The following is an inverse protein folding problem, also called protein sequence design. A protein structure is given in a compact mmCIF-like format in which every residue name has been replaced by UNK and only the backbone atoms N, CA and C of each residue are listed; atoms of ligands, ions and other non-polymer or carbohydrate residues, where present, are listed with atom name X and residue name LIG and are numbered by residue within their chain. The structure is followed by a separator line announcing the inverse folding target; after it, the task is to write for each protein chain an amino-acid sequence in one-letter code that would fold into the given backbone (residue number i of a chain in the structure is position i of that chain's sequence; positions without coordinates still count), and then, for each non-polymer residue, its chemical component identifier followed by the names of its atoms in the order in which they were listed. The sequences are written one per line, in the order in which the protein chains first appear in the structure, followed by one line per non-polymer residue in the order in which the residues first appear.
data_IF_835800511107
#
_entry.id   IF_835800511107
#
_cell.length_a   1.000
_cell.length_b   1.000
_cell.length_c   1.000
_cell.angle_alpha   90.00
_cell.angle_beta   90.00
_cell.angle_gamma   90.00
#
_symmetry.space_group_name_H-M   'P 1'
#
loop_
_entity.id
_entity.type
_entity.pdbx_description
1 polymer ?
#
# COMPACT_ATOMS: atom_id res chain seq x y z
N UNK A 1 0.36 -47.72 -16.56
CA UNK A 1 -0.26 -46.90 -16.33
C UNK A 1 -0.64 -46.07 -14.73
N UNK A 2 -0.09 -44.79 -14.44
CA UNK A 2 0.47 -44.09 -13.41
C UNK A 2 1.03 -43.06 -13.71
N UNK A 3 -0.45 -42.07 -14.08
CA UNK A 3 -0.04 -40.42 -13.91
C UNK A 3 -0.11 -40.43 -12.54
N UNK A 4 1.16 -39.75 -12.01
CA UNK A 4 1.31 -39.22 -10.83
C UNK A 4 0.83 -37.35 -11.47
N UNK A 5 -0.15 -37.20 -10.30
CA UNK A 5 -0.86 -35.70 -10.13
C UNK A 5 0.30 -34.90 -9.76
N UNK A 6 1.12 -34.33 -10.57
CA UNK A 6 2.13 -33.42 -9.74
C UNK A 6 1.32 -32.03 -9.11
N UNK A 7 0.83 -31.75 -7.79
CA UNK A 7 0.22 -31.17 -7.43
C UNK A 7 1.10 -29.30 -7.71
N UNK A 8 0.58 -28.69 -9.11
CA UNK A 8 1.22 -27.54 -9.13
C UNK A 8 1.11 -26.85 -7.68
N UNK A 9 1.88 -26.65 -6.42
CA UNK A 9 1.68 -25.54 -5.28
C UNK A 9 2.80 -24.70 -6.46
N UNK A 10 2.68 -24.19 -7.43
CA UNK A 10 3.57 -23.01 -7.58
C UNK A 10 3.77 -21.57 -6.84
N UNK A 11 4.44 -21.30 -6.31
CA UNK A 11 4.47 -20.05 -5.13
C UNK A 11 3.91 -18.96 -5.92
N UNK A 12 2.73 -18.49 -5.54
CA UNK A 12 2.14 -17.07 -6.12
C UNK A 12 2.78 -16.21 -5.68
N UNK A 13 3.22 -15.52 -7.19
CA UNK A 13 4.14 -13.91 -7.01
C UNK A 13 3.38 -13.04 -5.47
N UNK A 14 3.85 -13.75 -4.66
CA UNK A 14 3.59 -12.10 -3.64
C UNK A 14 3.93 -10.54 -3.81
N UNK A 15 3.16 -9.78 -4.22
CA UNK A 15 3.81 -8.73 -4.39
C UNK A 15 3.80 -7.89 -3.24
N UNK A 16 4.44 -7.13 -2.69
CA UNK A 16 4.53 -6.07 -1.74
C UNK A 16 5.05 -4.58 -1.86
N UNK A 17 4.06 -3.72 -1.03
CA UNK A 17 4.66 -2.42 -1.23
C UNK A 17 4.06 -1.51 -0.16
N UNK A 18 3.69 -0.42 0.34
CA UNK A 18 3.34 0.58 0.99
C UNK A 18 1.86 1.58 0.54
N UNK A 19 1.52 1.97 1.75
CA UNK A 19 0.15 2.61 1.49
C UNK A 19 -0.03 3.58 2.84
N UNK A 20 -1.27 3.93 2.81
CA UNK A 20 -1.47 4.94 4.18
C UNK A 20 -3.20 5.15 3.68
N UNK A 21 -3.57 4.74 5.24
CA UNK A 21 -5.17 5.53 5.35
C UNK A 21 -5.31 6.68 5.18
N UNK A 22 -6.53 6.98 4.47
CA UNK A 22 -7.06 8.21 4.08
C UNK A 22 -8.13 8.95 4.84
N UNK A 23 -9.06 8.16 5.64
CA UNK A 23 -9.68 8.07 6.24
C UNK A 23 -9.96 7.30 7.38
N UNK A 24 -10.78 7.50 8.55
CA UNK A 24 -10.94 6.62 10.01
C UNK A 24 -11.97 5.51 9.80
N UNK A 25 -12.48 5.41 8.35
CA UNK A 25 -13.73 4.01 8.17
C UNK A 25 -12.70 2.94 7.60
N UNK A 26 -11.05 3.30 6.66
CA UNK A 26 -10.13 2.26 6.83
C UNK A 26 -10.19 2.16 5.16
N UNK A 27 -10.34 3.34 4.38
CA UNK A 27 -9.83 3.22 3.28
C UNK A 27 -8.10 3.86 3.07
N UNK A 28 -7.24 3.47 2.28
CA UNK A 28 -6.10 3.01 2.10
C UNK A 28 -5.82 3.30 0.47
N UNK A 29 -4.56 4.25 0.36
CA UNK A 29 -4.20 4.70 -1.04
C UNK A 29 -2.99 3.31 -1.11
N UNK A 30 -2.22 3.16 -2.49
CA UNK A 30 -1.04 2.32 -2.32
C UNK A 30 -1.23 3.03 -4.06
N UNK A 31 -0.18 2.10 -4.74
CA UNK A 31 0.03 2.07 -6.22
C UNK A 31 -0.48 1.02 -6.69
N UNK A 32 -0.71 1.34 -8.27
CA UNK A 32 -1.59 0.67 -8.87
C UNK A 32 -0.79 -0.91 -9.33
N UNK A 33 0.42 -0.39 -9.64
CA UNK A 33 1.46 -1.72 -9.86
C UNK A 33 1.56 -3.08 -8.18
N UNK A 34 1.43 -2.42 -7.26
CA UNK A 34 1.30 -3.15 -6.48
C UNK A 34 -0.12 -4.16 -6.39
N UNK A 35 -0.99 -3.88 -6.59
CA UNK A 35 -1.95 -4.60 -6.72
C UNK A 35 -2.69 -4.80 -8.08
N UNK A 36 -1.64 -4.81 -8.96
CA UNK A 36 -2.56 -5.02 -10.60
C UNK A 36 -2.89 -6.59 -10.96
N UNK A 37 -1.86 -7.50 -10.16
CA UNK A 37 -2.40 -8.49 -10.63
C UNK A 37 -2.96 -9.95 -9.29
N UNK A 38 -2.82 -8.67 -7.90
CA UNK A 38 -3.63 -9.41 -7.37
C UNK A 38 -4.55 -9.77 -6.46
N UNK A 39 -5.30 -11.00 -6.01
CA UNK A 39 -6.72 -11.72 -6.21
C UNK A 39 -6.52 -11.78 -4.44
N UNK A 40 -6.00 -11.62 -3.40
CA UNK A 40 -6.16 -11.26 -2.37
C UNK A 40 -5.30 -10.19 -1.76
N UNK A 41 -5.77 -8.81 -0.62
CA UNK A 41 -5.17 -8.02 -0.21
C UNK A 41 -4.63 -8.22 1.39
N UNK A 42 -4.07 -8.14 2.05
CA UNK A 42 -3.23 -7.99 3.20
C UNK A 42 -3.06 -6.87 3.89
N UNK A 43 -3.41 -6.08 4.36
CA UNK A 43 -2.47 -4.95 5.11
C UNK A 43 -2.05 -5.34 6.79
N UNK A 44 -0.64 -5.04 6.64
CA UNK A 44 -0.04 -5.45 7.66
C UNK A 44 0.60 -3.90 8.59
N UNK A 45 -0.17 -3.42 9.55
CA UNK A 45 -0.29 -1.97 10.28
C UNK A 45 1.16 -1.94 10.92
N UNK A 46 1.67 -0.72 11.40
CA UNK A 46 2.93 -0.59 12.02
C UNK A 46 3.06 -1.45 13.49
N UNK A 47 2.07 -1.98 14.07
CA UNK A 47 1.67 -2.35 15.11
C UNK A 47 1.94 -4.12 15.21
N UNK A 48 1.91 -4.83 13.95
CA UNK A 48 1.97 -5.50 13.16
C UNK A 48 0.70 -6.50 13.08
N UNK A 49 -0.41 -5.97 13.21
CA UNK A 49 -1.74 -6.44 12.79
C UNK A 49 -1.93 -6.68 11.56
N UNK A 50 -2.52 -7.91 10.51
CA UNK A 50 -2.74 -8.08 9.83
C UNK A 50 -4.07 -7.85 9.48
N UNK A 51 -4.37 -7.22 8.48
CA UNK A 51 -5.99 -6.89 7.99
C UNK A 51 -6.19 -6.96 6.72
N UNK A 52 -7.77 -8.26 6.35
CA UNK A 52 -8.07 -8.08 5.03
C UNK A 52 -8.38 -6.78 4.35
N UNK A 53 -8.30 -6.68 3.19
CA UNK A 53 -8.56 -5.72 1.96
C UNK A 53 -9.35 -5.82 1.07
N UNK A 54 -9.90 -5.04 0.09
CA UNK A 54 -10.30 -5.30 -0.67
C UNK A 54 -9.91 -3.94 -1.59
N UNK A 55 -10.14 -4.06 -2.80
CA UNK A 55 -9.62 -3.48 -3.86
C UNK A 55 -11.14 -2.52 -4.28
N UNK A 56 -10.92 -1.22 -4.22
CA UNK A 56 -11.89 -0.50 -4.29
C UNK A 56 -11.99 0.12 -5.74
N UNK A 57 -10.75 0.56 -6.26
CA UNK A 57 -10.56 0.60 -7.50
C UNK A 57 -8.67 0.89 -7.95
N UNK A 58 -8.39 1.24 -9.12
CA UNK A 58 -7.66 1.56 -9.44
C UNK A 58 -7.75 2.73 -10.28
N UNK A 59 -6.18 3.58 -10.90
CA UNK A 59 -5.97 4.20 -12.17
C UNK A 59 -4.66 3.83 -12.43
N UNK A 60 -4.89 2.87 -13.42
CA UNK A 60 -3.45 2.81 -14.14
C UNK A 60 -2.18 3.85 -14.69
N UNK A 61 -3.31 5.40 -14.84
CA UNK A 61 -2.56 6.06 -15.77
C UNK A 61 -1.77 7.40 -14.92
N UNK A 62 -2.55 6.86 -13.45
CA UNK A 62 -1.50 7.66 -12.22
C UNK A 62 -0.69 6.90 -11.22
N UNK A 63 -0.80 5.35 -11.83
CA UNK A 63 -0.36 4.44 -10.96
C UNK A 63 -0.93 4.37 -9.59
N UNK A 64 -2.17 4.41 -9.05
CA UNK A 64 -2.51 4.66 -7.87
C UNK A 64 -4.09 3.68 -7.76
N UNK A 65 -3.72 3.08 -6.67
CA UNK A 65 -4.95 2.61 -6.26
C UNK A 65 -4.97 2.49 -4.88
N UNK A 66 -6.82 2.18 -4.46
CA UNK A 66 -7.40 2.73 -3.30
C UNK A 66 -8.16 1.14 -2.98
N UNK A 67 -7.61 0.92 -1.61
CA UNK A 67 -8.00 -0.29 -0.96
C UNK A 67 -9.10 0.15 0.25
N UNK A 68 -9.81 -1.08 0.77
CA UNK A 68 -10.58 -0.53 1.88
C UNK A 68 -10.37 -2.04 3.07
N UNK A 69 -10.07 -1.28 3.95
CA UNK A 69 -10.14 -2.70 4.78
C UNK A 69 -11.62 -2.50 5.55
N UNK A 70 -12.18 -3.70 6.41
CA UNK A 70 -13.30 -3.92 6.80
C UNK A 70 -12.79 -4.31 8.24
N UNK A 71 -13.32 -3.99 9.72
CA UNK A 71 -13.17 -4.50 11.11
C UNK A 71 -12.05 -3.64 11.32
N UNK A 72 -11.98 -3.13 12.38
CA UNK A 72 -10.82 -3.02 13.14
C UNK A 72 -10.62 -1.42 14.43
N UNK A 73 -11.75 -1.03 14.13
CA UNK A 73 -12.24 0.55 14.67
C UNK A 73 -11.81 1.80 14.06
N UNK A 74 -11.27 2.26 14.66
CA UNK A 74 -11.22 3.94 13.96
C UNK A 74 -9.65 3.71 13.67
N UNK A 75 -9.01 4.04 12.33
CA UNK A 75 -7.98 3.72 11.43
C UNK A 75 -7.40 5.75 11.65
N UNK A 76 -5.97 5.40 11.79
CA UNK A 76 -4.95 6.63 12.43
C UNK A 76 -4.97 6.55 11.05
N UNK A 77 -4.93 7.60 9.86
CA UNK A 77 -4.76 8.46 8.77
C UNK A 77 -4.41 9.40 8.28
N UNK A 78 -3.53 9.62 7.46
CA UNK A 78 -2.84 11.02 7.31
C UNK A 78 -4.21 11.79 6.57
N UNK A 79 -3.53 13.39 6.44
CA UNK A 79 -4.73 14.36 5.52
C UNK A 79 -4.03 14.67 4.23
N UNK A 80 -4.57 14.88 3.10
CA UNK A 80 -4.05 15.86 1.91
C UNK A 80 -3.82 17.34 2.47
N UNK A 81 -2.80 17.52 2.68
CA UNK A 81 -1.62 18.62 2.50
C UNK A 81 -2.49 19.53 1.02
N UNK A 82 -2.27 20.68 1.17
CA UNK A 82 -2.97 21.65 -0.12
C UNK A 82 -1.45 21.76 -0.59
N UNK A 83 -1.36 21.56 -1.77
CA UNK A 83 -0.17 21.19 -2.83
C UNK A 83 0.26 22.88 -3.09
N UNK A 84 -0.26 23.78 -3.55
CA UNK A 84 -0.32 25.22 -3.70
C UNK A 84 0.64 25.50 -2.56
N UNK A 85 0.70 25.30 -1.35
CA UNK A 85 1.68 25.91 -0.77
C UNK A 85 2.98 25.27 -0.30
N UNK A 86 3.69 24.31 -0.99
CA UNK A 86 4.74 23.66 -0.83
C UNK A 86 5.55 24.30 -1.99
N UNK A 87 6.78 24.31 -1.98
CA UNK A 87 7.60 24.74 -2.20
C UNK A 87 8.78 23.87 -2.67
N UNK A 88 10.20 24.23 -3.21
CA UNK A 88 11.48 23.90 -3.68
C UNK A 88 11.97 24.65 -2.25
N UNK A 89 12.82 22.79 -1.81
CA UNK A 89 13.29 23.20 -0.62
C UNK A 89 12.82 23.03 0.57
N UNK A 90 11.09 22.73 1.07
CA UNK A 90 10.49 22.85 2.08
C UNK A 90 11.11 20.83 1.99
N UNK A 91 11.30 20.95 3.53
CA UNK A 91 11.48 19.27 3.98
C UNK A 91 10.26 18.47 3.82
N UNK A 92 10.96 17.36 3.24
CA UNK A 92 9.70 16.17 3.34
C UNK A 92 10.19 14.94 4.06
N UNK A 93 9.58 14.25 4.19
CA UNK A 93 9.68 12.90 4.91
C UNK A 93 8.77 11.90 4.10
N UNK A 94 9.46 10.90 3.55
CA UNK A 94 8.83 9.77 2.67
C UNK A 94 8.96 9.06 3.89
N UNK A 95 7.77 7.92 4.11
CA UNK A 95 7.57 6.78 4.78
C UNK A 95 7.27 5.43 3.63
N UNK A 96 7.29 4.60 4.15
CA UNK A 96 7.25 2.90 3.34
C UNK A 96 8.22 2.12 4.01
N UNK A 97 7.08 0.91 3.59
CA UNK A 97 8.07 -0.65 3.84
C UNK A 97 8.62 -1.31 2.08
N UNK A 98 10.06 -0.48 2.13
CA UNK A 98 9.86 -1.38 0.68
C UNK A 98 10.63 -2.79 0.62
N UNK A 99 10.96 -3.47 2.25
CA UNK A 99 11.40 -4.84 2.18
C UNK A 99 10.71 -5.33 3.34
N UNK A 100 9.77 -5.09 3.66
CA UNK A 100 8.88 -5.68 4.91
C UNK A 100 9.66 -6.00 5.87
N UNK A 101 10.41 -5.54 5.67
CA UNK A 101 12.05 -5.10 7.82
C UNK A 101 10.99 -4.89 8.75
N UNK A 102 9.90 -3.95 8.51
CA UNK A 102 9.78 -2.85 9.23
C UNK A 102 9.97 -1.23 8.67
N UNK A 103 9.25 -0.69 8.75
CA UNK A 103 8.74 0.60 7.97
C UNK A 103 9.98 1.89 7.90
N UNK A 104 10.32 1.91 6.97
CA UNK A 104 11.45 2.75 6.88
C UNK A 104 11.47 3.77 6.26
N UNK A 105 11.59 4.83 7.08
CA UNK A 105 11.36 6.23 7.07
C UNK A 105 13.06 7.08 6.18
N UNK A 106 12.66 7.66 5.33
CA UNK A 106 13.98 8.54 4.32
C UNK A 106 13.51 10.34 4.53
N UNK A 107 13.92 11.04 4.90
CA UNK A 107 13.90 12.08 5.29
C UNK A 107 14.98 12.94 3.69
N UNK A 108 13.91 14.04 2.76
CA UNK A 108 14.61 14.88 2.23
C UNK A 108 13.88 15.98 1.66
N UNK A 109 14.23 16.58 0.86
CA UNK A 109 13.44 18.21 0.09
C UNK A 109 13.10 18.09 -1.36
N UNK A 110 12.16 18.92 -1.32
CA UNK A 110 11.58 19.32 -1.99
C UNK A 110 12.36 19.25 -3.70
N UNK A 111 12.60 18.32 -4.61
CA UNK A 111 13.71 18.70 -5.33
C UNK A 111 12.77 19.47 -7.00
N UNK A 112 11.65 19.19 -7.07
CA UNK A 112 10.69 19.82 -8.48
C UNK A 112 9.74 19.97 -7.94
N UNK A 113 8.49 20.49 -8.70
CA UNK A 113 7.39 20.64 -9.31
C UNK A 113 6.87 20.25 -10.13
#
# INVERSE_FOLDING_TARGET
FGHRDRNNDQPRPVAQGSGFFISEDGYLVTNNHVVEEGTAFTVVTNDGKELDAKLVGTDPRTDLAVLKVDGGGKFTYVDFADDSKVRVGDWVVAVGNPFGLGGTVTAGIVSAR
#
